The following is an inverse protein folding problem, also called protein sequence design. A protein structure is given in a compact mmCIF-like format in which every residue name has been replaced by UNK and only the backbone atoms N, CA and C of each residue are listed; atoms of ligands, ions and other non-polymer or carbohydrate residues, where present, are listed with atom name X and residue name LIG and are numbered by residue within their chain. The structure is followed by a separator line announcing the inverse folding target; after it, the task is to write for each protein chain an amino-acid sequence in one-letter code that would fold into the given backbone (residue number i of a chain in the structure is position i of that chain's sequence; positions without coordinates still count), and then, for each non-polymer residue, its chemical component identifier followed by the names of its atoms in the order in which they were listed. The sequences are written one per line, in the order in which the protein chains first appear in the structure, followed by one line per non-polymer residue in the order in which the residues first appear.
data_IF_995636998809
#
_entry.id   IF_995636998809
#
_cell.length_a   1.000
_cell.length_b   1.000
_cell.length_c   1.000
_cell.angle_alpha   90.00
_cell.angle_beta   90.00
_cell.angle_gamma   90.00
#
_symmetry.space_group_name_H-M   'P 1'
#
loop_
_entity.id
_entity.type
_entity.pdbx_description
1 polymer ?
#
# COMPACT_ATOMS: atom_id res chain seq x y z
N UNK A 1 -27.15 -2.12 3.96
CA UNK A 1 -25.43 -1.52 2.66
C UNK A 1 -24.72 -2.15 3.81
N UNK A 2 -23.39 -2.76 3.19
CA UNK A 2 -22.31 -2.76 3.69
C UNK A 2 -21.60 -1.61 3.72
N UNK A 3 -20.87 -1.67 5.01
CA UNK A 3 -20.33 -0.23 5.47
C UNK A 3 -18.90 0.07 4.73
N UNK A 4 -18.98 0.63 4.38
CA UNK A 4 -17.59 0.50 2.89
C UNK A 4 -16.83 1.30 3.71
N UNK A 5 -15.85 0.75 4.86
CA UNK A 5 -14.79 0.87 5.90
C UNK A 5 -13.77 0.84 5.24
N UNK A 6 -12.75 1.55 5.23
CA UNK A 6 -11.27 1.32 4.46
C UNK A 6 -10.87 2.06 3.42
N UNK A 7 -9.36 2.27 2.71
CA UNK A 7 -9.52 2.96 1.47
C UNK A 7 -10.43 2.50 0.48
N UNK A 8 -11.03 3.30 0.12
CA UNK A 8 -11.95 2.98 -0.85
C UNK A 8 -11.76 3.76 -1.91
N UNK A 9 -11.60 3.39 -3.49
CA UNK A 9 -11.00 3.58 -4.77
C UNK A 9 -12.44 3.27 -5.39
N UNK A 10 -13.04 4.12 -6.36
CA UNK A 10 -14.11 4.00 -7.00
C UNK A 10 -13.79 4.22 -8.36
N UNK A 11 -14.49 4.04 -9.88
CA UNK A 11 -14.34 4.65 -11.12
C UNK A 11 -13.10 3.88 -11.40
N UNK A 12 -12.59 4.94 -12.58
CA UNK A 12 -10.85 4.80 -12.48
C UNK A 12 -9.93 4.73 -11.95
N UNK A 13 -9.95 5.14 -10.51
CA UNK A 13 -8.93 5.33 -9.95
C UNK A 13 -7.81 3.78 -9.74
N UNK A 14 -8.82 2.60 -9.48
CA UNK A 14 -7.81 1.94 -9.15
C UNK A 14 -6.79 1.83 -10.36
N UNK A 15 -6.84 2.17 -12.04
CA UNK A 15 -6.43 1.91 -12.89
C UNK A 15 -5.14 3.26 -12.70
N UNK A 16 -5.96 4.43 -12.49
CA UNK A 16 -4.62 4.92 -12.16
C UNK A 16 -3.70 5.21 -10.86
N UNK A 17 -4.08 4.59 -9.92
CA UNK A 17 -3.51 3.82 -8.86
C UNK A 17 -2.08 2.95 -9.03
N UNK A 18 -2.09 2.10 -10.21
CA UNK A 18 -1.74 1.31 -11.51
C UNK A 18 -0.42 2.07 -12.14
N UNK A 19 -1.04 3.60 -12.44
CA UNK A 19 -0.56 4.06 -13.17
C UNK A 19 0.90 5.10 -12.41
N UNK A 20 0.42 5.59 -11.30
CA UNK A 20 0.98 6.86 -10.83
C UNK A 20 1.12 6.31 -9.25
N UNK A 21 0.46 5.46 -8.93
CA UNK A 21 0.92 5.27 -7.10
C UNK A 21 1.94 3.65 -7.66
N UNK A 22 1.35 2.56 -7.88
CA UNK A 22 1.84 1.20 -7.51
C UNK A 22 3.84 1.54 -7.86
N UNK A 23 4.22 2.10 -9.03
CA UNK A 23 5.70 2.30 -9.66
C UNK A 23 6.72 2.89 -8.56
N UNK A 24 6.20 3.71 -7.78
CA UNK A 24 7.37 4.64 -6.61
C UNK A 24 6.74 3.50 -4.98
N UNK A 25 6.10 2.09 -5.17
CA UNK A 25 6.12 1.46 -4.62
C UNK A 25 7.02 0.77 -4.15
N UNK A 26 7.72 0.43 -5.70
CA UNK A 26 8.78 -0.78 -5.60
C UNK A 26 9.56 -0.97 -4.95
N UNK A 27 10.71 -0.12 -3.92
CA UNK A 27 11.32 -0.10 -3.30
C UNK A 27 11.05 -0.70 -2.02
N UNK A 28 9.65 -0.67 -1.79
CA UNK A 28 8.70 -0.90 -0.07
C UNK A 28 8.34 -2.30 -0.43
N UNK A 29 8.19 -2.33 -1.69
CA UNK A 29 7.80 -4.29 -2.21
C UNK A 29 8.75 -5.30 -2.24
N UNK A 30 10.52 -4.71 -2.79
CA UNK A 30 11.35 -5.25 -2.53
C UNK A 30 11.69 -5.90 -1.12
N UNK A 31 11.45 -4.74 -0.32
CA UNK A 31 11.30 -4.83 1.00
C UNK A 31 11.11 -5.82 2.05
N UNK A 32 9.52 -5.93 2.02
CA UNK A 32 8.84 -6.58 2.62
C UNK A 32 9.13 -8.37 2.19
N UNK A 33 9.26 -8.03 0.59
CA UNK A 33 9.64 -9.63 0.08
C UNK A 33 10.82 -10.29 0.55
N UNK A 34 12.14 -9.20 0.26
CA UNK A 34 13.31 -9.91 1.87
C UNK A 34 13.10 -10.17 3.24
N UNK A 35 12.27 -9.52 3.45
CA UNK A 35 11.93 -10.00 5.21
C UNK A 35 11.32 -11.17 5.39
N UNK A 36 10.18 -11.70 4.23
CA UNK A 36 9.69 -12.75 4.36
C UNK A 36 10.92 -14.14 4.28
N UNK A 37 12.22 -13.95 3.42
CA UNK A 37 13.23 -15.10 2.81
C UNK A 37 12.24 -15.92 1.76
N UNK A 38 11.58 -15.73 0.63
CA UNK A 38 10.99 -16.31 -0.12
C UNK A 38 12.32 -17.28 -0.90
N UNK A 39 11.57 -18.69 -0.75
CA UNK A 39 12.22 -19.34 -1.29
C UNK A 39 11.41 -20.29 -2.70
N UNK A 40 12.11 -20.69 -3.74
CA UNK A 40 11.27 -21.34 -4.46
C UNK A 40 10.67 -22.98 -4.28
N UNK A 41 9.45 -21.86 -4.56
CA UNK A 41 8.16 -23.13 -4.18
C UNK A 41 6.99 -23.05 -3.08
N UNK A 42 7.30 -21.44 -2.57
CA UNK A 42 6.49 -20.91 -1.60
C UNK A 42 5.37 -21.12 -2.03
N UNK A 43 4.29 -21.03 -0.73
CA UNK A 43 2.97 -20.38 -1.01
C UNK A 43 2.93 -19.13 -0.25
N UNK A 44 2.51 -17.61 -1.33
CA UNK A 44 2.60 -16.85 -0.65
C UNK A 44 1.20 -16.09 -0.65
N UNK A 45 0.77 -15.34 0.54
CA UNK A 45 -0.41 -14.25 0.25
C UNK A 45 0.03 -12.75 0.12
N UNK A 46 -0.40 -12.08 -0.88
CA UNK A 46 -0.07 -10.74 -0.75
C UNK A 46 -2.09 -9.94 -0.09
N UNK A 47 -1.67 -9.97 0.79
CA UNK A 47 -2.49 -9.11 1.94
C UNK A 47 -3.07 -7.40 1.92
N UNK A 48 -4.45 -7.30 1.58
CA UNK A 48 -4.74 -5.88 0.55
C UNK A 48 -3.71 -5.41 -0.61
N UNK A 49 -3.91 -6.46 -1.16
CA UNK A 49 -2.68 -6.38 -2.90
C UNK A 49 -3.10 -5.91 -3.71
N UNK A 50 -4.16 -4.47 -3.34
CA UNK A 50 -4.60 -3.50 -4.45
C UNK A 50 -4.52 -4.28 -5.99
N UNK A 51 -3.45 -3.50 -6.72
CA UNK A 51 -3.48 -3.85 -7.99
C UNK A 51 -2.29 -4.91 -8.28
N UNK A 52 -2.39 -5.76 -7.24
CA UNK A 52 -1.28 -7.07 -7.41
C UNK A 52 -0.19 -6.60 -7.62
N UNK A 53 0.54 -5.59 -7.77
CA UNK A 53 2.04 -5.31 -7.87
C UNK A 53 3.01 -6.20 -6.71
N UNK A 54 2.86 -6.53 -5.54
CA UNK A 54 3.45 -7.33 -4.94
C UNK A 54 3.29 -9.11 -4.74
N UNK A 55 1.63 -8.91 -5.20
CA UNK A 55 1.71 -10.16 -5.70
C UNK A 55 2.70 -10.99 -7.37
N UNK A 56 2.83 -10.05 -8.05
CA UNK A 56 3.47 -10.16 -9.41
C UNK A 56 4.90 -10.54 -8.67
N UNK A 57 5.57 -9.53 -8.20
CA UNK A 57 6.99 -9.53 -7.24
C UNK A 57 7.49 -11.02 -6.70
N UNK A 58 6.09 -10.87 -5.98
CA UNK A 58 5.96 -12.41 -5.07
C UNK A 58 6.02 -13.79 -6.17
N UNK A 59 5.41 -13.88 -6.89
CA UNK A 59 5.40 -14.76 -8.46
C UNK A 59 6.57 -14.84 -8.66
N UNK A 60 7.34 -14.03 -9.39
CA UNK A 60 8.60 -13.71 -9.70
C UNK A 60 9.85 -14.47 -9.02
N UNK A 61 9.61 -13.91 -7.70
CA UNK A 61 10.43 -15.09 -6.95
C UNK A 61 10.31 -16.62 -6.19
N UNK A 62 9.07 -16.69 -6.52
CA UNK A 62 8.67 -17.98 -6.12
C UNK A 62 8.70 -19.76 -7.09
N UNK A 63 8.48 -18.69 -8.48
CA UNK A 63 8.89 -19.25 -9.81
C UNK A 63 7.62 -20.82 -9.64
N UNK A 64 8.00 -21.44 -10.51
CA UNK A 64 7.09 -21.92 -11.52
C UNK A 64 6.33 -23.19 -10.27
N UNK A 65 6.91 -23.81 -8.88
CA UNK A 65 6.64 -24.49 -8.10
C UNK A 65 6.03 -23.92 -7.12
N UNK A 66 6.27 -22.42 -6.77
CA UNK A 66 5.61 -21.68 -6.01
C UNK A 66 3.46 -21.46 -6.15
N UNK A 67 3.36 -20.97 -5.21
CA UNK A 67 1.79 -20.15 -5.74
C UNK A 67 1.62 -18.94 -4.85
N UNK A 68 1.14 -18.18 -5.41
CA UNK A 68 0.72 -16.79 -4.95
C UNK A 68 -0.81 -16.74 -4.91
N UNK A 69 -1.38 -15.97 -4.08
CA UNK A 69 -2.66 -15.32 -3.96
C UNK A 69 -2.86 -14.15 -3.15
N UNK A 70 -3.29 -13.07 -3.82
CA UNK A 70 -3.61 -11.69 -3.63
C UNK A 70 -4.62 -11.65 -2.83
N UNK A 71 -5.36 -11.20 -2.31
CA UNK A 71 -6.49 -9.97 -1.49
C UNK A 71 -6.97 -8.89 -0.89
N UNK A 72 -7.57 -8.59 -1.66
CA UNK A 72 -8.51 -7.00 -1.16
C UNK A 72 -9.55 -6.93 -1.09
N UNK A 73 -9.78 -6.01 0.07
CA UNK A 73 -10.95 -5.65 0.09
C UNK A 73 -12.15 -4.76 -0.93
N UNK A 74 -11.46 -4.27 -2.27
CA UNK A 74 -11.83 -3.15 -2.90
C UNK A 74 -11.87 -4.17 -4.39
N UNK A 75 -12.92 -4.66 -4.76
CA UNK A 75 -13.27 -5.16 -6.52
C UNK A 75 -12.69 -4.41 -7.05
N UNK A 76 -12.60 -3.54 -7.35
CA UNK A 76 -11.82 -2.66 -8.63
C UNK A 76 -10.15 -2.79 -8.42
N UNK A 77 -9.60 -2.71 -7.49
CA UNK A 77 -8.58 -3.08 -7.45
C UNK A 77 -7.78 -4.39 -7.58
N UNK A 78 -8.90 -5.54 -7.44
CA UNK A 78 -8.88 -7.04 -7.77
C UNK A 78 -8.89 -7.27 -9.03
N UNK A 79 -10.40 -6.28 -9.82
CA UNK A 79 -10.02 -6.56 -11.39
C UNK A 79 -8.61 -5.77 -11.90
N UNK A 80 -8.42 -4.92 -11.96
CA UNK A 80 -7.30 -4.24 -11.82
C UNK A 80 -5.86 -5.25 -11.96
N UNK A 81 -5.92 -6.03 -10.63
CA UNK A 81 -4.79 -7.15 -10.64
C UNK A 81 -5.00 -7.89 -11.46
N UNK A 82 -6.44 -8.76 -11.48
CA UNK A 82 -6.79 -9.99 -12.46
C UNK A 82 -6.01 -9.57 -13.72
N UNK A 83 -6.65 -8.36 -14.22
CA UNK A 83 -6.01 -7.94 -15.84
C UNK A 83 -4.76 -7.63 -16.33
N UNK A 84 -3.61 -6.91 -15.22
CA UNK A 84 -2.31 -6.83 -15.10
C UNK A 84 -1.33 -8.01 -14.88
N UNK A 85 -2.22 -9.19 -14.27
CA UNK A 85 -1.24 -10.31 -14.12
C UNK A 85 -0.76 -10.65 -15.49
N UNK A 86 0.52 -11.11 -15.21
CA UNK A 86 1.23 -11.84 -16.36
C UNK A 86 0.47 -13.17 -16.20
N UNK A 87 0.50 -13.63 -17.82
CA UNK A 87 -0.06 -14.98 -17.88
C UNK A 87 1.68 -16.21 -17.91
N UNK A 88 1.84 -15.93 -16.28
CA UNK A 88 2.71 -16.71 -15.81
C UNK A 88 2.83 -18.19 -15.35
N UNK A 89 3.60 -19.35 -14.90
CA UNK A 89 3.28 -19.74 -14.22
C UNK A 89 3.72 -20.09 -12.81
N UNK A 90 3.52 -19.77 -11.48
CA UNK A 90 1.99 -20.23 -11.55
C UNK A 90 1.22 -19.13 -11.76
N UNK A 91 -0.20 -19.22 -12.09
CA UNK A 91 -1.49 -18.35 -12.30
C UNK A 91 -1.16 -17.61 -10.77
N UNK A 92 -1.65 -16.26 -10.67
CA UNK A 92 -1.88 -15.13 -9.36
C UNK A 92 -2.98 -15.91 -9.23
N UNK A 93 -3.89 -15.70 -8.37
CA UNK A 93 -5.03 -15.97 -7.58
C UNK A 93 -5.62 -14.75 -6.61
N UNK A 94 -6.31 -14.01 -7.43
CA UNK A 94 -6.92 -12.45 -6.56
C UNK A 94 -8.13 -12.69 -6.20
N UNK A 95 -8.59 -12.74 -5.12
CA UNK A 95 -9.95 -12.53 -4.52
C UNK A 95 -10.07 -11.32 -3.42
N UNK A 96 -11.74 -11.00 -3.77
CA UNK A 96 -12.11 -9.33 -2.75
C UNK A 96 -12.62 -10.18 -1.86
N UNK A 97 -11.72 -9.97 -0.69
CA UNK A 97 -12.30 -10.31 0.54
C UNK A 97 -11.50 -8.82 1.73
N UNK A 98 -12.10 -8.78 2.62
CA UNK A 98 -11.77 -8.04 3.83
C UNK A 98 -10.52 -8.84 4.82
N UNK A 99 -9.46 -8.39 5.05
CA UNK A 99 -8.33 -8.94 6.02
C UNK A 99 -8.66 -9.61 7.48
N UNK A 100 -10.13 -9.01 7.85
CA UNK A 100 -10.42 -9.89 8.71
C UNK A 100 -10.91 -11.03 8.49
N UNK A 101 -11.34 -11.66 7.46
CA UNK A 101 -12.55 -13.12 7.09
C UNK A 101 -11.94 -13.46 5.66
N UNK A 102 -10.50 -13.98 5.17
CA UNK A 102 -9.56 -14.36 4.39
C UNK A 102 -10.52 -16.03 4.10
N UNK A 103 -11.02 -15.94 2.87
CA UNK A 103 -11.24 -17.18 2.53
C UNK A 103 -10.18 -18.27 2.17
N UNK A 104 -9.00 -18.25 3.16
CA UNK A 104 -8.51 -19.20 3.15
C UNK A 104 -8.62 -20.17 4.31
N UNK A 105 -7.79 -21.73 4.26
CA UNK A 105 -8.30 -22.71 4.77
C UNK A 105 -6.71 -21.98 6.07
N UNK A 106 -6.90 -22.73 7.21
CA UNK A 106 -5.83 -22.41 8.05
C UNK A 106 -4.30 -22.84 8.12
N UNK A 107 -2.76 -22.35 8.23
CA UNK A 107 -1.55 -22.61 8.10
C UNK A 107 -1.77 -23.40 6.81
N UNK A 108 -2.11 -22.39 5.60
CA UNK A 108 -1.85 -22.79 3.87
C UNK A 108 -0.23 -22.17 3.31
N UNK A 109 0.00 -20.51 4.30
CA UNK A 109 0.55 -20.08 3.70
C UNK A 109 2.28 -20.00 4.67
N UNK A 110 3.30 -19.76 3.44
CA UNK A 110 4.51 -20.26 3.91
C UNK A 110 4.88 -18.64 4.75
N UNK A 111 4.53 -17.76 3.79
CA UNK A 111 4.76 -15.94 3.85
C UNK A 111 3.15 -15.30 3.86
N UNK A 112 3.10 -14.45 4.19
CA UNK A 112 2.04 -12.96 4.10
C UNK A 112 3.01 -12.21 4.13
N UNK A 113 2.65 -11.27 3.23
CA UNK A 113 2.92 -9.53 2.84
C UNK A 113 1.70 -8.66 2.57
N UNK A 114 2.12 -7.51 3.42
CA UNK A 114 1.23 -6.59 3.39
C UNK A 114 1.80 -4.97 3.02
N UNK A 115 2.17 -4.65 1.94
CA UNK A 115 2.34 -3.59 1.21
C UNK A 115 1.64 -2.47 1.48
N UNK A 116 1.99 -1.26 2.33
CA UNK A 116 1.05 0.13 2.39
C UNK A 116 -0.59 -0.42 2.73
N UNK A 117 -0.76 -1.34 3.45
CA UNK A 117 -2.23 -1.74 3.35
C UNK A 117 -2.74 -1.69 5.03
N UNK A 118 -1.93 -2.38 5.87
CA UNK A 118 -2.32 -2.34 7.06
C UNK A 118 -2.65 -1.28 7.77
N UNK A 119 -2.29 0.09 7.91
CA UNK A 119 -2.93 1.45 8.20
C UNK A 119 -4.72 1.50 8.21
N UNK A 120 -5.18 1.28 7.14
CA UNK A 120 -6.01 1.39 6.45
C UNK A 120 -7.07 -0.07 7.04
N UNK A 121 -6.97 -1.11 7.58
CA UNK A 121 -7.70 -2.02 8.16
C UNK A 121 -8.15 -1.22 9.34
N UNK A 122 -10.16 -1.56 9.45
CA UNK A 122 -10.75 -1.17 10.64
C UNK A 122 -10.55 -1.67 11.78
N UNK A 123 -10.17 -3.05 11.74
CA UNK A 123 -9.80 -3.45 12.87
C UNK A 123 -8.49 -4.47 12.82
N UNK A 124 -7.46 -3.96 12.88
CA UNK A 124 -6.19 -4.40 12.76
C UNK A 124 -5.85 -5.38 13.47
N UNK A 125 -6.56 -5.49 15.04
CA UNK A 125 -6.43 -6.45 15.26
C UNK A 125 -6.80 -8.18 15.32
N UNK A 126 -8.35 -7.85 14.47
CA UNK A 126 -8.55 -9.51 13.98
C UNK A 126 -7.94 -9.58 12.54
N UNK A 127 -7.56 -8.33 11.95
CA UNK A 127 -7.04 -9.11 10.38
C UNK A 127 -5.80 -9.28 10.92
N UNK A 128 -5.01 -9.15 11.97
CA UNK A 128 -3.64 -9.82 12.45
C UNK A 128 -3.98 -11.06 12.95
N UNK A 129 -5.12 -11.36 13.38
CA UNK A 129 -5.22 -12.86 14.06
C UNK A 129 -5.64 -14.02 13.18
N UNK A 130 -6.43 -13.46 11.85
CA UNK A 130 -6.92 -13.76 11.19
C UNK A 130 -5.47 -13.83 10.07
N UNK A 131 -4.53 -12.74 9.98
CA UNK A 131 -3.24 -13.43 9.15
C UNK A 131 -2.51 -14.84 10.00
N UNK A 132 -2.23 -14.41 11.56
CA UNK A 132 -2.19 -15.95 12.47
C UNK A 132 -2.76 -16.94 11.52
N UNK A 133 -4.04 -16.81 11.43
CA UNK A 133 -4.81 -18.11 11.55
C UNK A 133 -4.17 -18.55 9.73
N UNK A 134 -4.06 -18.01 9.21
CA UNK A 134 -3.69 -18.52 7.59
C UNK A 134 -2.19 -18.71 7.33
N UNK A 135 -1.28 -17.83 8.25
CA UNK A 135 0.25 -18.27 8.43
C UNK A 135 0.34 -19.87 8.90
N UNK A 136 0.93 -20.59 8.08
CA UNK A 136 1.43 -21.80 8.98
C UNK A 136 2.38 -21.70 10.13
N UNK A 137 2.54 -22.71 10.99
CA UNK A 137 3.47 -22.35 12.24
C UNK A 137 4.93 -22.40 11.75
N UNK A 138 6.15 -21.12 11.89
CA UNK A 138 7.30 -21.11 11.22
C UNK A 138 6.92 -20.59 9.78
N UNK A 139 5.57 -19.76 9.04
CA UNK A 139 5.74 -19.19 8.60
C UNK A 139 6.17 -17.64 9.07
N UNK A 140 6.38 -16.56 7.71
CA UNK A 140 6.70 -15.39 8.03
C UNK A 140 5.63 -14.19 7.72
N UNK A 141 6.00 -13.30 8.18
CA UNK A 141 4.47 -11.81 7.85
C UNK A 141 5.92 -10.89 8.00
N UNK A 142 6.04 -9.93 6.84
CA UNK A 142 6.55 -8.73 6.86
C UNK A 142 5.01 -7.72 6.34
N UNK A 143 5.23 -6.27 6.82
CA UNK A 143 4.69 -5.45 6.26
C UNK A 143 4.73 -4.04 6.29
N UNK A 144 4.90 -3.13 5.50
CA UNK A 144 4.90 -1.94 5.72
C UNK A 144 3.52 -0.94 5.61
N UNK A 145 3.90 -0.05 6.47
CA UNK A 145 3.06 1.44 6.43
C UNK A 145 4.28 2.58 6.42
N UNK A 146 3.42 3.96 5.94
CA UNK A 146 4.19 4.95 6.12
C UNK A 146 4.69 5.05 7.33
N UNK A 147 5.74 5.52 7.74
CA UNK A 147 6.16 6.57 8.76
C UNK A 147 5.95 7.75 8.80
N UNK A 148 5.83 8.39 9.75
CA UNK A 148 5.05 10.12 10.38
C UNK A 148 5.42 10.42 9.21
N UNK A 149 4.55 11.33 8.42
CA UNK A 149 4.30 12.44 7.17
C UNK A 149 5.19 13.39 6.90
N UNK A 150 5.88 13.90 8.63
CA UNK A 150 6.77 15.12 8.44
C UNK A 150 8.41 14.32 7.84
N UNK A 151 8.39 13.36 8.04
CA UNK A 151 9.76 12.73 7.49
C UNK A 151 9.12 12.08 5.83
N UNK A 152 8.81 12.33 5.30
CA UNK A 152 8.53 12.25 3.98
C UNK A 152 7.19 13.93 3.27
N UNK A 153 8.58 14.54 2.46
CA UNK A 153 8.39 15.70 2.19
C UNK A 153 7.39 15.75 0.84
N UNK A 154 7.32 14.96 0.17
CA UNK A 154 6.38 14.81 -1.10
C UNK A 154 4.84 14.28 -0.11
N UNK A 155 4.85 14.01 0.77
CA UNK A 155 3.37 14.10 1.32
C UNK A 155 3.06 15.01 2.20
N UNK A 156 4.56 15.86 2.98
CA UNK A 156 4.09 17.30 3.16
C UNK A 156 3.78 18.05 2.41
N UNK A 157 3.63 18.39 1.27
CA UNK A 157 3.39 18.88 0.30
C UNK A 157 2.33 18.89 -0.18
N UNK A 158 1.66 17.26 0.01
CA UNK A 158 0.58 16.81 -0.58
C UNK A 158 -0.63 17.10 0.21
N UNK A 159 -0.41 17.04 1.58
CA UNK A 159 -0.93 17.35 2.34
C UNK A 159 -1.54 18.22 2.59
N UNK A 160 -0.67 19.54 2.70
CA UNK A 160 -1.14 21.16 2.46
C UNK A 160 -1.77 21.83 1.06
N UNK A 161 -1.50 20.74 0.15
CA UNK A 161 -2.20 20.56 -1.23
C UNK A 161 -3.99 20.46 -0.61
N UNK A 162 -4.00 18.97 -0.31
CA UNK A 162 -5.28 18.60 0.08
C UNK A 162 -5.81 19.35 1.01
N UNK A 163 -5.31 19.83 2.18
CA UNK A 163 -5.96 20.87 3.06
C UNK A 163 -6.36 22.37 2.16
N UNK A 164 -6.25 22.56 1.13
CA UNK A 164 -6.50 23.67 0.91
C UNK A 164 -7.46 23.61 -0.65
N UNK A 165 -7.31 22.51 -0.87
CA UNK A 165 -8.09 22.11 -2.11
C UNK A 165 -9.35 21.46 -2.13
N UNK A 166 -9.32 20.33 -0.43
CA UNK A 166 -10.12 19.57 -0.52
C UNK A 166 -10.76 19.84 1.27
N UNK A 167 -10.50 20.75 1.83
CA UNK A 167 -10.76 21.17 3.27
C UNK A 167 -10.02 20.78 4.04
N UNK A 168 -10.57 21.00 5.33
CA UNK A 168 -10.39 20.11 6.91
C UNK A 168 -10.40 18.83 6.71
N UNK A 169 -11.46 18.85 6.81
CA UNK A 169 -12.54 17.23 6.95
C UNK A 169 -11.75 16.09 5.80
N UNK A 170 -11.16 16.33 4.74
CA UNK A 170 -10.19 15.64 3.77
C UNK A 170 -8.49 15.72 4.24
N UNK A 171 -8.28 16.45 4.77
CA UNK A 171 -7.36 16.48 5.55
C UNK A 171 -6.89 15.50 6.65
N UNK A 172 -8.29 15.87 7.55
CA UNK A 172 -7.71 14.53 8.40
C UNK A 172 -8.21 13.75 8.10
N UNK A 173 -8.59 12.85 7.22
CA UNK A 173 -9.09 11.66 6.71
C UNK A 173 -7.37 11.17 5.86
N UNK A 174 -6.47 12.28 5.23
CA UNK A 174 -5.20 12.44 4.44
C UNK A 174 -4.19 11.51 5.92
N UNK A 175 -4.71 12.38 7.38
CA UNK A 175 -3.83 11.67 8.30
C UNK A 175 -3.99 10.20 8.54
N UNK A 176 -5.39 9.83 8.21
CA UNK A 176 -5.25 8.41 8.77
C UNK A 176 -4.12 6.90 7.78
N UNK A 177 -3.61 8.01 6.70
CA UNK A 177 -2.51 7.21 5.92
C UNK A 177 -1.48 6.97 6.87
N UNK A 178 -1.62 7.37 7.92
CA UNK A 178 0.33 7.31 9.10
C UNK A 178 -0.15 6.99 10.19
N UNK A 179 -1.62 6.14 10.50
CA UNK A 179 -1.81 5.72 11.56
C UNK A 179 -1.43 4.38 11.72
N UNK A 180 -0.93 3.79 11.03
CA UNK A 180 0.20 2.56 11.31
C UNK A 180 1.41 2.84 11.68
N UNK A 181 1.64 2.90 12.83
CA UNK A 181 2.24 3.11 14.06
C UNK A 181 3.43 2.44 14.51
N UNK A 182 4.59 2.11 14.34
CA UNK A 182 5.54 0.76 14.73
C UNK A 182 4.81 0.17 15.69
N UNK A 183 4.59 0.65 17.32
CA UNK A 183 4.25 0.59 18.06
C UNK A 183 2.69 -0.31 17.94
N UNK A 184 1.88 0.57 17.17
CA UNK A 184 0.65 -0.40 16.70
C UNK A 184 0.66 -1.58 16.48
N UNK A 185 1.44 -1.36 15.24
CA UNK A 185 1.92 -2.62 14.20
C UNK A 185 2.59 -4.00 15.48
N UNK A 186 3.10 -3.49 15.97
CA UNK A 186 4.00 -4.46 16.79
C UNK A 186 3.50 -5.06 18.03
N UNK A 187 2.59 -4.38 18.51
CA UNK A 187 1.34 -4.67 19.41
C UNK A 187 0.71 -6.03 18.96
N UNK A 188 -0.01 -5.47 18.23
CA UNK A 188 -1.02 -6.04 17.01
C UNK A 188 -0.58 -7.69 16.73
N UNK A 189 0.52 -7.89 15.90
CA UNK A 189 1.13 -8.86 15.56
C UNK A 189 1.38 -9.90 16.78
N UNK A 190 2.16 -9.05 17.68
CA UNK A 190 2.29 -9.87 19.25
C UNK A 190 1.15 -10.27 19.70
N UNK A 191 -0.11 -9.60 19.93
CA UNK A 191 -1.16 -10.03 20.35
C UNK A 191 -1.82 -11.39 19.90
N UNK A 192 -1.80 -10.97 18.36
CA UNK A 192 -2.08 -12.50 17.24
C UNK A 192 -1.32 -13.56 17.45
N UNK A 193 -0.04 -13.40 18.23
CA UNK A 193 0.92 -14.56 18.49
C UNK A 193 1.80 -15.01 17.69
N UNK A 194 2.08 -13.88 16.84
CA UNK A 194 3.27 -13.92 15.98
C UNK A 194 4.65 -13.79 17.26
N UNK A 195 5.61 -14.37 16.79
CA UNK A 195 7.32 -14.18 17.82
C UNK A 195 8.16 -13.56 17.06
N UNK A 196 9.39 -12.90 17.42
CA UNK A 196 10.62 -12.55 16.98
C UNK A 196 10.36 -11.28 15.93
N UNK A 197 8.64 -10.36 16.86
CA UNK A 197 8.27 -9.26 16.17
C UNK A 197 9.26 -8.09 15.96
N UNK A 198 9.65 -7.62 15.01
CA UNK A 198 10.67 -6.27 14.95
C UNK A 198 9.60 -4.79 14.08
N UNK A 199 10.43 -3.95 14.07
CA UNK A 199 10.07 -3.03 13.25
C UNK A 199 11.24 -1.90 13.35
N UNK A 200 11.69 -1.85 12.10
CA UNK A 200 12.31 -0.49 11.69
C UNK A 200 11.80 0.15 10.37
N UNK A 201 12.77 1.81 10.91
CA UNK A 201 12.21 2.28 9.12
C UNK A 201 12.99 1.84 8.21
N UNK A 202 12.52 1.56 7.07
CA UNK A 202 13.31 1.86 5.71
C UNK A 202 13.41 3.00 4.74
N UNK A 203 13.89 3.83 4.56
CA UNK A 203 14.19 5.23 3.83
C UNK A 203 14.42 4.57 2.48
N UNK A 204 13.56 5.17 0.95
CA UNK A 204 14.50 4.80 -0.61
C UNK A 204 14.27 6.45 -0.82
N UNK A 205 15.70 6.81 -1.87
CA UNK A 205 15.46 8.35 -3.05
C UNK A 205 14.11 7.90 -4.16
N UNK A 206 13.37 7.90 -4.03
CA UNK A 206 12.33 7.97 -5.12
C UNK A 206 12.14 9.27 -6.17
N UNK A 207 12.72 8.68 -7.41
CA UNK A 207 12.69 9.85 -8.30
C UNK A 207 11.23 9.69 -8.99
N UNK A 208 11.17 11.13 -8.88
CA UNK A 208 9.80 11.47 -9.80
C UNK A 208 10.46 12.28 -11.07
N UNK A 209 8.82 12.10 -12.27
CA UNK A 209 8.94 12.97 -13.66
C UNK A 209 8.93 14.48 -13.12
N UNK A 210 8.69 15.91 -13.48
CA UNK A 210 8.19 17.12 -13.52
C UNK A 210 7.42 17.31 -12.69
N UNK A 211 6.81 17.23 -11.30
CA UNK A 211 6.55 17.40 -10.53
C UNK A 211 4.92 17.68 -10.30
N UNK A 212 4.97 18.98 -11.03
CA UNK A 212 3.59 19.81 -11.74
C UNK A 212 2.96 19.31 -12.30
N UNK A 213 3.34 18.11 -13.39
CA UNK A 213 2.82 17.10 -14.34
C UNK A 213 2.35 15.81 -13.93
N UNK A 214 2.75 15.34 -12.65
CA UNK A 214 3.04 14.08 -12.54
C UNK A 214 1.82 13.93 -11.14
N UNK A 215 2.17 15.62 -10.32
CA UNK A 215 0.96 15.20 -9.03
C UNK A 215 -0.13 15.21 -9.00
N UNK A 216 -1.04 15.36 -10.25
CA UNK A 216 -2.39 15.23 -10.57
C UNK A 216 -2.90 14.19 -10.72
N UNK A 217 -1.91 13.49 -11.58
CA UNK A 217 -2.00 12.14 -12.01
C UNK A 217 -2.23 11.05 -10.59
N UNK A 218 -1.28 11.44 -9.94
CA UNK A 218 -0.83 10.60 -8.49
C UNK A 218 -2.19 11.10 -7.29
N UNK A 219 -2.57 12.08 -7.52
CA UNK A 219 -3.75 12.73 -6.45
C UNK A 219 -4.86 12.31 -6.78
N UNK A 220 -5.81 11.80 -8.26
CA UNK A 220 -6.18 11.31 -9.21
C UNK A 220 -6.51 10.10 -8.43
N UNK A 221 -5.44 9.12 -8.17
CA UNK A 221 -5.56 7.56 -8.24
C UNK A 221 -5.92 7.40 -5.87
N UNK A 222 -5.93 8.63 -5.78
CA UNK A 222 -6.42 8.64 -4.25
C UNK A 222 -7.75 8.86 -4.03
N UNK A 223 -8.45 8.54 -2.64
CA UNK A 223 -9.99 8.73 -2.47
C UNK A 223 -10.02 10.74 -1.97
N UNK A 224 -8.88 10.80 -1.75
CA UNK A 224 -8.73 11.98 -1.28
C UNK A 224 -8.75 13.06 -2.40
N UNK A 225 -7.66 12.89 -3.79
CA UNK A 225 -8.14 13.48 -4.98
C UNK A 225 -9.46 13.31 -5.35
N UNK A 226 -10.11 12.21 -5.13
CA UNK A 226 -11.60 12.10 -5.45
C UNK A 226 -12.51 12.70 -4.90
N UNK A 227 -12.35 13.56 -3.67
CA UNK A 227 -13.22 14.08 -3.00
C UNK A 227 -12.97 15.90 -3.51
N UNK A 228 -12.07 15.71 -3.51
CA UNK A 228 -11.17 17.19 -4.12
C UNK A 228 -12.09 17.33 -5.54
N UNK A 229 -12.23 16.68 -6.22
CA UNK A 229 -12.85 16.37 -7.47
C UNK A 229 -14.31 16.73 -7.43
N UNK A 230 -15.38 15.86 -6.44
CA UNK A 230 -16.32 15.85 -5.97
C UNK A 230 -16.76 17.17 -5.39
N UNK A 231 -15.87 18.11 -4.88
CA UNK A 231 -16.31 19.25 -4.01
C UNK A 231 -16.02 20.30 -5.03
N UNK A 232 -15.12 20.73 -5.73
CA UNK A 232 -14.53 21.37 -6.85
C UNK A 232 -14.13 21.63 -8.00
N UNK A 233 -14.44 20.30 -8.52
CA UNK A 233 -14.50 19.89 -9.99
C UNK A 233 -12.95 19.59 -10.29
N UNK A 234 -13.11 19.51 -11.88
CA UNK A 234 -11.07 18.27 -12.05
C UNK A 234 -10.03 19.22 -12.15
N UNK A 235 -10.22 21.03 -12.19
CA UNK A 235 -9.71 21.98 -12.42
C UNK A 235 -8.97 22.21 -11.29
N UNK A 236 -9.70 21.70 -10.19
CA UNK A 236 -9.23 22.00 -8.41
C UNK A 236 -7.75 20.72 -8.49
N UNK A 237 -8.30 19.74 -8.41
CA UNK A 237 -7.29 18.43 -8.64
C UNK A 237 -6.04 18.94 -9.40
N UNK A 238 -6.46 19.73 -10.69
CA UNK A 238 -5.12 20.49 -11.52
C UNK A 238 -3.94 21.65 -10.54
N UNK A 239 -4.83 22.04 -10.05
CA UNK A 239 -4.54 23.27 -9.08
C UNK A 239 -3.86 22.54 -8.25
N UNK A 240 -4.18 21.31 -7.19
CA UNK A 240 -3.70 21.06 -6.03
C UNK A 240 -2.37 20.18 -6.33
N UNK A 241 -2.28 19.68 -7.53
CA UNK A 241 -0.89 19.05 -8.12
C UNK A 241 0.49 19.91 -7.96
N UNK A 242 -0.06 21.72 -9.14
CA UNK A 242 0.71 23.04 -8.94
C UNK A 242 1.26 23.11 -7.31
N UNK A 243 0.22 22.90 -6.66
CA UNK A 243 0.42 23.37 -4.93
C UNK A 243 1.54 22.33 -4.69
N UNK A 244 1.14 21.47 -4.80
CA UNK A 244 2.67 20.04 -4.49
C UNK A 244 3.97 20.36 -5.01
N UNK A 245 3.79 20.53 -6.15
CA UNK A 245 5.06 21.06 -6.95
C UNK A 245 5.99 22.54 -6.33
N UNK A 246 4.97 23.83 -5.90
CA UNK A 246 5.02 24.86 -5.37
C UNK A 246 6.10 24.61 -3.95
N UNK A 247 4.66 23.43 -3.25
CA UNK A 247 5.65 23.84 -1.69
C UNK A 247 7.09 22.83 -1.87
N UNK A 248 7.25 22.11 -2.60
CA UNK A 248 9.09 21.45 -3.20
C UNK A 248 9.55 21.97 -4.14
N UNK A 249 9.52 23.32 -4.54
CA UNK A 249 10.29 23.91 -4.99
C UNK A 249 11.87 23.94 -5.02
N UNK A 250 12.02 24.01 -3.76
CA UNK A 250 13.54 23.67 -3.49
C UNK A 250 13.84 22.73 -3.66
N UNK A 251 13.77 21.54 -3.70
CA UNK A 251 13.52 20.25 -3.79
C UNK A 251 13.69 19.59 -5.10
N UNK A 252 13.21 20.25 -6.28
CA UNK A 252 13.33 20.04 -7.16
C UNK A 252 14.12 20.34 -8.71
N UNK A 253 14.60 19.90 -9.17
CA UNK A 253 15.73 20.13 -10.43
C UNK A 253 15.13 21.34 -11.63
N UNK A 254 15.70 21.76 -12.50
CA UNK A 254 15.52 23.10 -13.07
C UNK A 254 14.56 22.60 -14.29
N UNK A 255 14.07 21.58 -14.20
CA UNK A 255 12.98 20.62 -15.10
C UNK A 255 11.88 20.01 -14.61
N UNK A 256 11.95 20.56 -13.29
CA UNK A 256 10.68 20.27 -12.49
C UNK A 256 10.77 18.85 -11.75
N UNK A 257 11.55 17.72 -12.01
CA UNK A 257 11.91 16.43 -11.37
C UNK A 257 12.77 16.23 -10.14
N UNK A 258 12.59 15.45 -9.05
CA UNK A 258 12.92 15.25 -8.28
C UNK A 258 13.20 14.25 -7.54
N UNK A 259 14.02 13.76 -6.44
CA UNK A 259 14.81 12.89 -5.81
C UNK A 259 13.90 13.08 -4.17
N UNK A 260 12.95 12.53 -4.26
CA UNK A 260 12.60 12.30 -2.38
C UNK A 260 12.89 11.00 -1.74
N UNK A 261 13.20 11.55 -0.16
CA UNK A 261 13.32 10.67 0.74
C UNK A 261 11.64 9.90 0.68
N UNK A 262 11.48 8.74 0.84
CA UNK A 262 10.07 8.13 1.39
C UNK A 262 10.77 6.95 2.69
N UNK A 263 9.80 7.19 3.74
CA UNK A 263 10.61 6.44 4.92
C UNK A 263 8.81 5.94 5.69
N UNK A 264 8.88 4.11 5.10
CA UNK A 264 7.87 3.58 5.92
C UNK A 264 8.53 2.51 7.07
N UNK A 265 7.46 2.58 7.95
CA UNK A 265 7.65 1.66 9.15
C UNK A 265 8.08 -0.12 8.19
N UNK A 266 8.76 -0.87 8.46
CA UNK A 266 8.76 -2.17 7.75
C UNK A 266 8.70 -3.17 9.25
N UNK A 267 7.77 -4.04 9.49
CA UNK A 267 7.58 -4.90 10.79
C UNK A 267 7.15 -6.22 10.19
N UNK A 268 7.90 -6.87 10.89
CA UNK A 268 8.63 -8.67 10.73
C UNK A 268 7.49 -9.45 11.94
N UNK A 269 7.45 -10.46 11.94
CA UNK A 269 7.10 -11.51 12.91
C UNK A 269 7.20 -12.88 12.03
N UNK A 270 7.44 -13.95 13.00
CA UNK A 270 7.27 -15.71 12.54
C UNK A 270 6.08 -16.15 13.60
N UNK A 271 5.11 -16.63 12.89
CA UNK A 271 4.03 -17.61 13.54
C UNK A 271 4.62 -18.69 14.23
#
# INVERSE_FOLDING_TARGET
MADETGFQLKGSAPERYEQYAAPFMAPFVEAVLDAVDLFPGATVLDLACGTGFAARAAAARVGPAGRVSGADVNDGMVRVARERAPRMYPDIAFTAAPADKLPYEDAIFDAVVCQQGAQFFPDLDAAFAETARVTRPGGRFAATTWAARNLIPYFVAQYEAVKEYGGPEIAADYEGAFSGTAERLTTALRTAGFQDVTCREVSFGIAFPPLAEYAPGQLSSTSWGQAIVDNEGDDALVRAGRAVHEHLADRTAPDGSATLPFTANLVTGVR
#
